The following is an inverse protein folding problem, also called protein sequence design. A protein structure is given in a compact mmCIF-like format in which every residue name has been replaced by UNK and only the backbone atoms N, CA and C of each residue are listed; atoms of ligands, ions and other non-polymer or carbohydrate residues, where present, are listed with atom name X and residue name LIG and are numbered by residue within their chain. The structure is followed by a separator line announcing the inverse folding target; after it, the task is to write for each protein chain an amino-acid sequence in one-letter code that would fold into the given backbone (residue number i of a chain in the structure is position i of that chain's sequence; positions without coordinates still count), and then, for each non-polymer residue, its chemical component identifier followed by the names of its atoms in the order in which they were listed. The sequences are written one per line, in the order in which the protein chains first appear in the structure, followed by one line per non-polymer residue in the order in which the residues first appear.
data_IF_735392347899
#
_entry.id   IF_735392347899
#
_cell.length_a   1.000
_cell.length_b   1.000
_cell.length_c   1.000
_cell.angle_alpha   90.00
_cell.angle_beta   90.00
_cell.angle_gamma   90.00
#
_symmetry.space_group_name_H-M   'P 1'
#
loop_
_entity.id
_entity.type
_entity.pdbx_description
1 polymer ?
#
# COMPACT_ATOMS: atom_id res chain seq x y z
N UNK A 1 13.79 14.44 -11.21
CA UNK A 1 14.19 12.85 -10.64
C UNK A 1 13.13 12.07 -10.86
N UNK A 2 13.05 11.15 -11.69
CA UNK A 2 12.25 10.26 -12.05
C UNK A 2 11.44 9.51 -10.78
N UNK A 3 11.95 9.16 -9.95
CA UNK A 3 11.30 8.72 -8.29
C UNK A 3 9.99 9.48 -7.92
N UNK A 4 10.37 11.04 -7.98
CA UNK A 4 9.76 11.69 -7.36
C UNK A 4 8.63 12.23 -8.49
N UNK A 5 8.34 11.87 -9.83
CA UNK A 5 7.36 12.06 -10.90
C UNK A 5 6.26 10.88 -10.67
N UNK A 6 6.55 9.60 -10.12
CA UNK A 6 5.71 8.83 -9.74
C UNK A 6 4.67 9.21 -9.05
N UNK A 7 5.29 9.98 -7.74
CA UNK A 7 4.81 10.41 -6.77
C UNK A 7 3.15 11.20 -7.23
N UNK A 8 4.38 12.18 -8.76
CA UNK A 8 3.10 12.97 -8.87
C UNK A 8 1.85 12.59 -9.95
N UNK A 9 1.26 11.55 -10.24
CA UNK A 9 0.87 10.73 -10.55
C UNK A 9 -0.32 10.04 -9.70
N UNK A 10 -0.98 11.79 -8.98
CA UNK A 10 -1.67 11.60 -7.65
C UNK A 10 -2.58 12.57 -8.48
N UNK A 11 -3.98 11.89 -8.36
CA UNK A 11 -5.82 12.75 -8.80
C UNK A 11 -6.04 12.97 -6.97
N UNK A 12 -6.43 14.15 -7.37
CA UNK A 12 -6.77 14.44 -5.82
C UNK A 12 -8.15 14.70 -6.20
N UNK A 13 -9.13 14.41 -5.28
CA UNK A 13 -10.36 14.81 -5.79
C UNK A 13 -10.75 16.02 -4.60
N UNK A 14 -12.47 16.44 -4.65
CA UNK A 14 -12.72 17.46 -4.12
C UNK A 14 -12.96 16.89 -2.65
N UNK A 15 -13.57 15.84 -2.61
CA UNK A 15 -14.05 14.85 -1.43
C UNK A 15 -12.61 15.07 -0.42
N UNK A 16 -11.26 15.11 -0.73
CA UNK A 16 -10.42 14.82 -0.08
C UNK A 16 -9.69 13.05 -0.38
N UNK A 17 -10.08 12.60 -1.23
CA UNK A 17 -9.55 11.66 -1.72
C UNK A 17 -8.03 11.40 -2.56
N UNK A 18 -7.29 10.81 -2.49
CA UNK A 18 -5.95 11.16 -3.26
C UNK A 18 -6.33 9.97 -4.15
N UNK A 19 -5.84 9.43 -5.18
CA UNK A 19 -5.53 8.21 -6.06
C UNK A 19 -3.93 7.98 -6.74
N UNK A 20 -3.55 7.03 -6.15
CA UNK A 20 -2.04 6.99 -6.29
C UNK A 20 -2.05 5.68 -7.71
N UNK A 21 -1.45 5.68 -8.38
CA UNK A 21 -1.49 4.33 -9.52
C UNK A 21 -0.16 4.02 -9.11
N UNK A 22 0.69 3.10 -8.38
CA UNK A 22 1.65 2.39 -8.83
C UNK A 22 2.74 3.26 -8.06
N UNK A 23 2.67 4.05 -7.61
CA UNK A 23 3.48 5.02 -6.41
C UNK A 23 5.04 5.17 -6.60
N UNK A 24 5.27 3.55 -6.37
CA UNK A 24 6.58 3.27 -5.59
C UNK A 24 7.10 2.30 -6.38
N UNK A 25 6.45 1.79 -7.90
CA UNK A 25 7.17 0.86 -8.63
C UNK A 25 8.49 0.67 -9.07
N UNK A 26 8.60 2.31 -9.70
CA UNK A 26 9.84 2.39 -10.03
C UNK A 26 11.50 2.72 -9.30
N UNK A 27 11.12 2.46 -8.04
CA UNK A 27 12.14 2.79 -7.26
C UNK A 27 12.89 1.60 -6.66
N UNK A 28 13.90 1.56 -6.30
CA UNK A 28 15.06 0.85 -5.59
C UNK A 28 14.16 -0.05 -4.34
N UNK A 29 15.00 -1.46 -3.81
CA UNK A 29 14.34 -1.49 -2.55
C UNK A 29 14.81 -0.64 -1.23
N UNK A 30 15.94 0.03 -1.41
CA UNK A 30 16.50 0.18 -0.35
C UNK A 30 16.04 2.41 -0.42
N UNK A 31 15.41 2.76 -1.82
CA UNK A 31 14.68 3.74 -1.83
C UNK A 31 13.32 3.79 -1.17
N UNK A 32 13.10 2.84 -1.54
CA UNK A 32 11.21 2.42 -1.62
C UNK A 32 11.09 2.31 0.18
N UNK A 33 12.18 1.88 0.79
CA UNK A 33 12.09 1.90 2.50
C UNK A 33 12.33 3.13 3.09
N UNK A 34 12.95 3.92 2.47
CA UNK A 34 12.88 5.46 2.93
C UNK A 34 11.52 5.57 2.50
N UNK A 35 11.16 5.84 1.20
CA UNK A 35 9.96 6.48 0.52
C UNK A 35 8.62 5.96 1.76
N UNK A 36 8.46 4.66 1.58
CA UNK A 36 7.41 4.55 2.68
C UNK A 36 7.16 4.59 3.70
N UNK A 37 8.80 4.94 4.66
CA UNK A 37 8.45 5.84 6.00
C UNK A 37 8.30 7.28 5.98
N UNK A 38 8.14 7.60 4.87
CA UNK A 38 8.02 8.92 4.55
C UNK A 38 6.33 9.43 4.68
N UNK A 39 6.11 8.39 3.31
CA UNK A 39 4.52 8.14 3.36
C UNK A 39 3.70 8.17 4.64
N UNK A 40 4.30 7.15 5.53
CA UNK A 40 3.61 7.06 6.41
C UNK A 40 3.50 8.04 7.79
N UNK A 41 4.66 8.52 8.30
CA UNK A 41 4.69 9.62 8.64
C UNK A 41 4.03 11.61 7.94
N UNK A 42 3.68 11.38 6.50
CA UNK A 42 2.98 12.27 6.20
C UNK A 42 1.73 12.08 6.54
N UNK A 43 1.08 10.56 6.27
CA UNK A 43 -0.43 10.58 6.24
C UNK A 43 -0.59 10.45 7.71
N UNK A 44 -0.02 10.26 8.77
CA UNK A 44 -0.69 10.64 10.09
C UNK A 44 -0.57 11.84 10.16
N UNK A 45 -0.14 12.88 9.82
CA UNK A 45 -0.18 14.27 9.96
C UNK A 45 -1.64 15.24 8.66
N UNK A 46 -2.04 14.22 8.32
CA UNK A 46 -2.72 14.65 6.85
C UNK A 46 -4.22 14.16 6.82
N UNK A 47 -5.01 14.78 7.17
CA UNK A 47 -6.26 14.22 6.73
C UNK A 47 -6.96 13.96 5.82
N UNK A 48 -6.39 12.57 5.14
CA UNK A 48 -6.23 12.54 3.59
C UNK A 48 -6.97 11.20 3.42
N UNK A 49 -7.85 10.85 3.15
CA UNK A 49 -8.47 9.51 2.75
C UNK A 49 -7.48 8.82 0.83
N UNK A 50 -6.64 7.96 0.87
CA UNK A 50 -5.89 7.72 0.08
C UNK A 50 -6.09 5.89 -0.51
N UNK A 51 -6.36 5.94 -1.86
CA UNK A 51 -6.56 4.92 -2.54
C UNK A 51 -5.01 4.69 -3.54
N UNK A 52 -4.26 3.33 -3.56
CA UNK A 52 -3.09 3.33 -4.00
C UNK A 52 -3.57 2.05 -4.82
N UNK A 53 -2.83 2.12 -6.20
CA UNK A 53 -2.64 0.71 -7.20
C UNK A 53 -1.33 0.14 -6.66
N UNK A 54 -1.25 -1.34 -6.19
CA UNK A 54 -0.14 -1.66 -6.59
C UNK A 54 0.19 -3.28 -6.71
N UNK A 55 1.19 -3.92 -7.08
CA UNK A 55 0.97 -5.57 -7.12
C UNK A 55 1.81 -6.20 -6.26
N UNK A 56 2.90 -4.97 -5.28
CA UNK A 56 3.52 -5.48 -4.37
C UNK A 56 2.76 -5.60 -3.15
N UNK A 57 2.68 -6.78 -2.77
CA UNK A 57 1.84 -7.56 -1.41
C UNK A 57 2.31 -6.93 -0.45
N UNK A 58 3.26 -6.80 -0.47
CA UNK A 58 4.20 -6.50 1.08
C UNK A 58 4.16 -4.92 1.31
N UNK A 59 4.03 -4.11 0.35
CA UNK A 59 4.06 -2.67 0.18
C UNK A 59 2.56 -2.74 0.52
N UNK A 60 1.23 -3.31 0.09
CA UNK A 60 -0.19 -2.86 0.55
C UNK A 60 -0.36 -3.21 1.70
N UNK A 61 0.09 -4.14 2.53
CA UNK A 61 0.49 -4.91 4.00
C UNK A 61 1.02 -3.41 4.81
N UNK A 62 1.74 -3.32 4.22
CA UNK A 62 2.57 -2.53 5.10
C UNK A 62 2.04 -0.65 5.50
N UNK A 63 1.23 -0.12 4.35
CA UNK A 63 0.83 0.92 3.90
C UNK A 63 -0.47 1.39 4.17
N UNK A 64 -1.73 0.21 4.14
CA UNK A 64 -3.15 -0.02 3.93
C UNK A 64 -3.66 -0.33 5.35
N UNK A 65 -4.80 0.07 5.31
CA UNK A 65 -5.61 0.26 6.10
C UNK A 65 -6.61 -1.04 5.93
N UNK A 66 -6.30 -1.08 4.59
CA UNK A 66 -7.59 -2.31 4.12
C UNK A 66 -7.30 -2.59 2.64
N UNK A 67 -7.02 -3.74 1.98
CA UNK A 67 -6.88 -4.10 0.91
C UNK A 67 -7.81 -4.66 0.36
N UNK A 68 -8.35 -4.40 -1.01
CA UNK A 68 -9.01 -5.10 -2.10
C UNK A 68 -8.33 -5.68 -3.32
N UNK A 69 -8.74 -6.75 -3.34
CA UNK A 69 -7.85 -7.79 -4.27
C UNK A 69 -8.77 -7.92 -5.40
N UNK A 70 -8.00 -7.07 -6.76
CA UNK A 70 -8.93 -7.17 -8.01
C UNK A 70 -8.77 -8.30 -9.08
N UNK A 71 -9.73 -9.31 -9.56
CA UNK A 71 -9.93 -9.93 -10.70
C UNK A 71 -10.59 -9.38 -12.09
N UNK A 72 -10.13 -9.28 -13.25
CA UNK A 72 -10.87 -8.75 -14.32
C UNK A 72 -11.26 -7.90 -13.82
N UNK A 73 -11.15 -6.56 -13.29
CA UNK A 73 -12.16 -5.43 -13.26
C UNK A 73 -12.84 -5.57 -11.77
N UNK A 74 -13.01 -6.32 -11.51
CA UNK A 74 -14.20 -6.55 -10.28
C UNK A 74 -13.19 -6.86 -8.56
N UNK A 75 -13.62 -6.34 -7.85
CA UNK A 75 -13.24 -6.33 -6.46
C UNK A 75 -13.54 -8.37 -6.15
N UNK A 76 -12.14 -8.76 -5.96
CA UNK A 76 -13.06 -10.62 -5.48
C UNK A 76 -12.55 -10.52 -4.25
N UNK A 77 -11.83 -9.44 -2.89
CA UNK A 77 -12.00 -9.77 -2.18
C UNK A 77 -11.63 -8.90 -1.29
N UNK A 78 -11.60 -8.38 0.29
CA UNK A 78 -11.06 -7.23 0.74
C UNK A 78 -10.28 -7.69 2.19
N UNK A 79 -9.53 -7.38 2.44
CA UNK A 79 -8.65 -7.99 3.84
C UNK A 79 -8.24 -6.79 4.51
N UNK A 80 -9.00 -6.77 5.58
CA UNK A 80 -8.50 -5.47 6.47
C UNK A 80 -7.29 -5.68 7.36
N UNK A 81 -6.40 -4.64 7.24
CA UNK A 81 -5.07 -4.69 8.11
C UNK A 81 -5.49 -4.48 9.43
N UNK A 82 -4.69 -4.86 10.50
CA UNK A 82 -5.66 -4.38 12.33
C UNK A 82 -4.30 -3.66 13.03
N UNK A 83 -3.35 -4.24 12.26
CA UNK A 83 -1.74 -3.89 12.75
C UNK A 83 -1.76 -1.97 12.73
N UNK A 84 -1.29 -1.87 14.23
CA UNK A 84 -1.18 -0.19 14.15
C UNK A 84 -0.29 0.70 13.42
N UNK A 85 -0.24 1.44 12.91
CA UNK A 85 0.06 2.56 12.56
C UNK A 85 0.86 3.67 13.13
N UNK A 86 2.28 4.12 12.97
CA UNK A 86 3.18 3.75 12.21
C UNK A 86 3.90 2.34 11.65
N UNK A 87 3.78 1.59 10.97
CA UNK A 87 4.36 0.21 10.74
C UNK A 87 5.85 0.40 10.25
N UNK A 88 6.60 -0.04 11.00
CA UNK A 88 7.93 -0.24 10.38
C UNK A 88 8.23 -1.77 9.43
N UNK A 89 9.78 -1.65 9.21
CA UNK A 89 10.31 -2.71 8.80
C UNK A 89 10.46 -3.72 9.18
N UNK A 90 10.55 -3.81 10.60
CA UNK A 90 10.34 -4.77 11.73
C UNK A 90 8.70 -5.77 11.42
N UNK A 91 7.70 -4.79 11.29
CA UNK A 91 6.52 -5.05 11.11
C UNK A 91 6.28 -6.31 10.04
N UNK A 92 7.47 -5.92 9.25
CA UNK A 92 7.25 -7.22 7.52
C UNK A 92 7.84 -8.28 8.38
N UNK A 93 8.60 -8.34 9.31
CA UNK A 93 9.19 -9.59 9.93
C UNK A 93 8.15 -10.54 11.06
N UNK A 94 7.28 -10.20 11.01
CA UNK A 94 6.15 -10.66 12.00
C UNK A 94 5.25 -11.39 11.99
N UNK A 95 4.67 -12.50 12.35
CA UNK A 95 3.76 -13.62 12.16
C UNK A 95 2.84 -12.98 11.75
N UNK A 96 2.28 -11.97 12.17
CA UNK A 96 1.13 -11.13 11.92
C UNK A 96 1.29 -10.84 10.27
N UNK A 97 1.97 -10.52 10.46
CA UNK A 97 2.62 -9.75 8.69
C UNK A 97 2.21 -11.23 7.57
N UNK A 98 2.92 -12.02 8.39
CA UNK A 98 3.15 -13.63 7.12
C UNK A 98 1.70 -13.84 6.99
N UNK A 99 0.72 -13.77 8.20
CA UNK A 99 -0.80 -14.16 8.16
C UNK A 99 -1.18 -13.93 7.00
N UNK A 100 -1.25 -12.42 6.78
CA UNK A 100 -1.93 -11.74 6.01
C UNK A 100 -1.48 -11.73 4.49
N UNK A 101 -0.23 -11.72 4.36
CA UNK A 101 0.70 -12.10 2.93
C UNK A 101 0.04 -13.43 2.40
N UNK A 102 -0.21 -14.78 3.61
CA UNK A 102 -0.67 -16.07 3.21
C UNK A 102 -2.12 -16.13 2.57
N UNK A 103 -2.81 -14.87 3.25
CA UNK A 103 -4.47 -14.82 3.42
C UNK A 103 -4.76 -14.41 1.54
N UNK A 104 -3.27 -13.43 1.22
CA UNK A 104 -3.52 -12.27 0.53
C UNK A 104 -3.02 -13.51 -0.86
N UNK A 105 -1.56 -14.09 -0.93
CA UNK A 105 -1.72 -15.23 -2.14
C UNK A 105 -2.41 -16.49 -2.09
N UNK A 106 -3.36 -17.06 -1.03
CA UNK A 106 -4.10 -17.77 -1.42
C UNK A 106 -4.92 -17.26 -2.27
N UNK A 107 -6.08 -16.19 -1.88
CA UNK A 107 -6.79 -15.80 -2.56
C UNK A 107 -6.66 -15.58 -4.62
N UNK A 108 -4.81 -15.04 -4.73
CA UNK A 108 -4.67 -14.81 -5.90
C UNK A 108 -4.44 -16.26 -6.24
N UNK A 109 -4.14 -17.19 -5.86
CA UNK A 109 -3.85 -18.99 -6.45
C UNK A 109 -5.00 -19.31 -6.64
N UNK A 110 -6.07 -18.90 -6.68
CA UNK A 110 -7.76 -19.33 -6.93
C UNK A 110 -8.34 -17.90 -8.05
N UNK A 111 -7.47 -17.35 -7.99
CA UNK A 111 -8.04 -16.39 -9.41
C UNK A 111 -7.68 -17.05 -10.68
#
# INVERSE_FOLDING_TARGET
MRQRAALLRTYLSSNGVALLDEPFSALDTITKSVIHKWYLDVMQNIDLSTVFITHDIDEAILLSDRIYILADGVCANEIKIDAPKPRTTEFNLTDEFLNYKRQIVQILHLL
#
